data_IF_404361603016
#
_entry.id   IF_404361603016
#
_cell.length_a   1.000
_cell.length_b   1.000
_cell.length_c   1.000
_cell.angle_alpha   90.00
_cell.angle_beta   90.00
_cell.angle_gamma   90.00
#
_symmetry.space_group_name_H-M   'P 1'
#
loop_
_entity.id
_entity.type
_entity.pdbx_description
1 polymer ?
#
# COMPACT_ATOMS: atom_id res chain seq x y z
N UNK A 1 14.97 -3.83 8.73
CA UNK A 1 14.61 -2.44 9.16
C UNK A 1 14.82 -1.80 10.16
N UNK A 2 14.97 -0.48 10.35
CA UNK A 2 15.53 -0.01 11.59
C UNK A 2 13.97 0.94 12.17
N UNK A 3 14.01 1.78 13.25
CA UNK A 3 13.10 2.30 13.88
C UNK A 3 12.35 3.18 13.45
N UNK A 4 13.47 4.20 12.26
CA UNK A 4 13.19 5.47 12.03
C UNK A 4 12.21 5.37 11.02
N UNK A 5 12.75 3.99 9.84
CA UNK A 5 11.76 3.72 8.44
C UNK A 5 10.36 3.14 9.18
N UNK A 6 9.91 2.34 10.40
CA UNK A 6 8.74 2.61 10.94
C UNK A 6 8.32 3.70 11.15
N UNK A 7 8.75 4.66 11.84
CA UNK A 7 8.22 5.84 12.35
C UNK A 7 7.47 6.63 10.74
N UNK A 8 8.04 6.66 10.00
CA UNK A 8 8.33 7.57 8.89
C UNK A 8 7.23 6.76 8.17
N UNK A 9 7.08 5.25 7.50
CA UNK A 9 6.11 4.65 7.30
C UNK A 9 4.56 4.89 7.92
N UNK A 10 4.94 5.05 9.34
CA UNK A 10 3.79 4.89 9.91
C UNK A 10 3.20 6.32 10.26
N UNK A 11 3.89 7.42 10.02
CA UNK A 11 3.55 8.87 9.87
C UNK A 11 2.77 9.05 8.33
N UNK A 12 3.35 8.44 7.53
CA UNK A 12 2.57 8.64 6.26
C UNK A 12 1.17 7.74 6.29
N UNK A 13 1.62 6.36 6.75
CA UNK A 13 0.01 5.93 7.01
C UNK A 13 -1.14 7.54 7.75
N UNK A 14 -0.35 7.81 8.42
CA UNK A 14 -1.30 8.54 9.90
C UNK A 14 -1.66 9.65 9.18
N UNK A 15 -1.43 10.01 8.23
CA UNK A 15 -1.53 11.26 7.49
C UNK A 15 -2.47 10.97 6.24
N UNK A 16 -1.92 9.83 5.63
CA UNK A 16 -3.04 9.65 4.83
C UNK A 16 -4.66 8.99 4.96
N UNK A 17 -4.16 8.88 6.38
CA UNK A 17 -5.84 8.42 7.20
C UNK A 17 -6.36 9.75 7.61
N UNK A 18 -5.57 10.58 7.94
CA UNK A 18 -6.30 12.01 8.50
C UNK A 18 -6.74 12.76 7.03
N UNK A 19 -6.10 12.79 6.32
CA UNK A 19 -6.34 13.42 5.38
C UNK A 19 -7.82 12.95 4.54
N UNK A 20 -8.23 11.21 4.55
CA UNK A 20 -9.27 9.99 4.18
C UNK A 20 -10.67 10.44 5.22
N UNK A 21 -10.26 11.17 6.08
CA UNK A 21 -11.33 11.63 7.55
C UNK A 21 -11.74 12.84 6.90
N UNK A 22 -11.33 13.62 6.82
CA UNK A 22 -11.39 15.43 6.37
C UNK A 22 -11.80 15.41 5.22
N UNK A 23 -11.76 14.38 4.28
CA UNK A 23 -12.24 14.14 2.75
C UNK A 23 -13.82 13.49 2.81
N UNK A 24 -14.22 13.23 4.35
CA UNK A 24 -15.44 12.97 4.36
C UNK A 24 -16.24 11.61 3.95
N UNK A 25 -15.24 11.13 2.74
CA UNK A 25 -15.25 10.01 2.24
C UNK A 25 -16.25 8.80 3.04
N UNK A 26 -16.90 7.89 2.46
CA UNK A 26 -17.65 6.36 2.79
C UNK A 26 -16.45 5.86 3.61
N UNK A 27 -16.74 5.46 4.83
CA UNK A 27 -15.26 4.41 5.78
C UNK A 27 -16.12 2.97 5.26
N UNK A 28 -17.16 2.79 4.79
CA UNK A 28 -17.50 1.60 4.10
C UNK A 28 -16.82 1.13 2.79
N UNK A 29 -16.29 2.49 2.00
CA UNK A 29 -15.02 2.01 0.79
C UNK A 29 -14.20 2.03 1.69
N UNK A 30 -13.59 2.76 2.94
CA UNK A 30 -12.31 1.82 3.55
C UNK A 30 -12.03 0.66 3.75
N UNK A 31 -13.22 0.17 4.66
CA UNK A 31 -13.17 -0.58 5.32
C UNK A 31 -12.99 -1.95 4.14
N UNK A 32 -13.62 -1.90 2.84
CA UNK A 32 -13.83 -2.74 2.15
C UNK A 32 -11.99 -3.06 1.30
N UNK A 33 -12.20 -1.86 1.27
CA UNK A 33 -10.55 -1.92 -0.10
C UNK A 33 -9.82 -1.52 0.66
N UNK A 34 -9.53 -1.49 2.36
CA UNK A 34 -8.13 -1.58 3.00
C UNK A 34 -7.19 -2.58 2.30
N UNK A 35 -8.13 -3.87 2.27
CA UNK A 35 -7.27 -5.01 2.25
C UNK A 35 -7.41 -5.45 0.83
N UNK A 36 -7.65 -4.88 0.04
CA UNK A 36 -8.00 -4.87 -2.08
C UNK A 36 -6.15 -4.79 -2.45
N UNK A 37 -5.16 -4.13 -1.60
CA UNK A 37 -3.98 -4.13 -2.22
C UNK A 37 -3.43 -6.20 -1.97
N UNK A 38 -4.29 -7.03 -1.05
CA UNK A 38 -3.62 -7.75 -0.52
C UNK A 38 -3.97 -9.40 -1.35
N UNK A 39 -4.97 -8.99 -1.96
CA UNK A 39 -5.67 -9.77 -3.34
C UNK A 39 -4.48 -10.26 -3.73
N UNK A 40 -3.37 -9.33 -4.52
CA UNK A 40 -2.11 -9.32 -4.82
C UNK A 40 -1.76 -10.77 -4.40
N UNK A 41 -1.68 -11.40 -3.77
CA UNK A 41 -0.93 -12.33 -2.93
C UNK A 41 -1.45 -13.88 -3.52
N UNK A 42 -2.73 -14.12 -4.06
CA UNK A 42 -2.79 -14.95 -5.38
C UNK A 42 -1.84 -14.76 -6.54
N UNK A 43 -0.98 -13.85 -6.61
CA UNK A 43 0.34 -14.12 -8.11
C UNK A 43 1.09 -14.95 -7.54
N UNK A 44 0.91 -15.77 -6.41
CA UNK A 44 1.87 -16.67 -6.09
C UNK A 44 1.81 -17.93 -6.19
N UNK A 45 0.63 -18.49 -6.47
CA UNK A 45 0.12 -19.46 -7.17
C UNK A 45 0.98 -20.14 -8.45
N UNK A 46 1.26 -18.49 -9.37
CA UNK A 46 2.17 -18.99 -10.83
C UNK A 46 3.64 -19.10 -9.89
N UNK A 47 4.02 -18.87 -8.46
CA UNK A 47 5.21 -19.14 -8.34
C UNK A 47 5.82 -17.42 -7.93
N UNK A 48 6.79 -17.84 -6.87
CA UNK A 48 7.65 -16.60 -6.54
C UNK A 48 7.90 -15.27 -7.19
N UNK A 49 8.60 -15.40 -8.50
CA UNK A 49 8.79 -14.45 -9.37
C UNK A 49 7.83 -13.99 -9.67
N UNK A 50 6.68 -14.30 -10.43
CA UNK A 50 5.42 -13.51 -10.70
C UNK A 50 4.89 -13.41 -9.45
N UNK A 51 4.67 -14.11 -8.12
CA UNK A 51 3.84 -13.35 -6.70
C UNK A 51 4.45 -12.16 -6.14
N UNK A 52 5.86 -11.70 -6.53
CA UNK A 52 6.71 -10.73 -6.44
C UNK A 52 6.47 -9.77 -7.17
N UNK A 53 6.44 -9.66 -8.30
CA UNK A 53 5.84 -8.80 -9.23
C UNK A 53 4.41 -8.10 -9.33
N UNK A 54 3.00 -9.26 -9.17
CA UNK A 54 2.37 -8.86 -8.93
C UNK A 54 2.24 -8.28 -7.32
N UNK A 55 2.28 -8.61 -6.33
CA UNK A 55 2.37 -8.44 -4.95
C UNK A 55 3.21 -6.68 -4.93
N UNK A 56 4.37 -6.25 -5.92
CA UNK A 56 5.18 -5.02 -6.03
C UNK A 56 4.15 -4.44 -6.98
N UNK A 57 3.44 -4.65 -7.72
CA UNK A 57 2.76 -3.56 -8.49
C UNK A 57 1.92 -2.86 -7.71
N UNK A 58 0.66 -3.75 -6.63
CA UNK A 58 -0.12 -3.55 -5.19
C UNK A 58 0.49 -2.74 -4.33
N UNK A 59 1.49 -2.90 -4.51
CA UNK A 59 2.56 -2.62 -2.87
C UNK A 59 3.35 -1.17 -3.30
N UNK A 60 3.19 -0.45 -4.41
CA UNK A 60 3.79 0.32 -4.85
C UNK A 60 2.90 1.97 -5.06
N UNK A 61 4.43 2.99 -4.17
CA UNK A 61 3.60 4.36 -4.14
C UNK A 61 3.29 4.75 -5.26
N UNK A 62 3.73 4.42 -6.84
CA UNK A 62 3.45 4.51 -8.28
C UNK A 62 2.26 4.45 -8.51
N UNK A 63 1.46 2.93 -7.84
CA UNK A 63 0.51 3.44 -7.93
C UNK A 63 -0.87 4.19 -7.60
N UNK A 64 -0.35 4.55 -6.18
CA UNK A 64 -0.92 5.79 -5.21
C UNK A 64 -0.80 6.90 -5.81
N UNK A 65 0.22 7.12 -6.42
CA UNK A 65 0.48 8.97 -6.92
C UNK A 65 -0.31 8.96 -8.31
N UNK A 66 -0.13 7.89 -9.40
CA UNK A 66 -1.11 7.99 -10.42
C UNK A 66 -2.64 7.98 -10.42
N UNK A 67 -2.96 7.34 -9.00
CA UNK A 67 -4.44 7.31 -9.07
C UNK A 67 -4.69 8.90 -8.15
N UNK A 68 -4.20 9.75 -7.73
CA UNK A 68 -4.38 10.73 -6.50
C UNK A 68 -4.18 12.15 -7.80
N UNK A 69 -3.11 11.41 -8.70
CA UNK A 69 -3.23 12.80 -9.47
C UNK A 69 -3.82 12.59 -10.79
N UNK A 70 -4.62 11.41 -10.66
CA UNK A 70 -5.65 11.63 -11.92
C UNK A 70 -6.81 11.85 -11.32
N UNK A 71 -6.91 11.24 -10.26
CA UNK A 71 -8.46 11.77 -9.39
C UNK A 71 -8.57 13.47 -9.44
N UNK A 72 -6.77 14.20 -8.97
CA UNK A 72 -7.19 15.73 -9.03
C UNK A 72 -7.76 15.99 -10.54
N UNK A 73 -6.80 15.58 -11.18
CA UNK A 73 -6.72 16.58 -12.46
C UNK A 73 -8.54 16.33 -13.12
N UNK A 74 -8.80 15.27 -12.87
CA UNK A 74 -9.95 14.92 -13.27
C UNK A 74 -11.13 15.53 -12.54
N UNK A 75 -10.98 15.83 -11.30
CA UNK A 75 -11.74 16.53 -9.95
C UNK A 75 -12.67 14.84 -9.07
N UNK A 76 -12.21 14.08 -9.67
CA UNK A 76 -12.83 12.54 -9.23
C UNK A 76 -12.76 12.45 -7.85
N UNK A 77 -13.15 12.76 -6.84
CA UNK A 77 -13.48 12.96 -4.99
C UNK A 77 -13.05 11.11 -4.82
N UNK A 78 -13.70 10.45 -5.66
CA UNK A 78 -13.25 8.82 -5.39
C UNK A 78 -12.15 8.31 -5.64
N UNK A 79 -11.54 9.12 -6.88
CA UNK A 79 -10.19 7.91 -6.52
C UNK A 79 -9.40 8.95 -5.93
N UNK A 80 -9.53 9.81 -5.50
CA UNK A 80 -8.48 10.44 -4.28
C UNK A 80 -8.41 9.46 -2.85
N UNK A 81 -10.06 9.38 -2.67
CA UNK A 81 -10.60 8.54 -1.68
C UNK A 81 -9.62 6.95 -1.60
N UNK A 82 -9.47 6.44 -2.81
CA UNK A 82 -9.07 4.94 -2.82
C UNK A 82 -7.89 5.30 -2.61
N UNK A 83 -7.04 6.64 -3.39
CA UNK A 83 -5.77 6.86 -3.07
C UNK A 83 -4.97 6.57 -1.54
N UNK A 84 -6.10 7.89 -1.32
CA UNK A 84 -5.88 7.91 0.44
C UNK A 84 -5.78 6.22 0.98
N UNK A 85 -6.71 5.27 0.58
CA UNK A 85 -7.15 4.37 1.70
C UNK A 85 -6.04 3.17 1.35
N UNK A 86 -5.50 3.48 -0.31
CA UNK A 86 -4.10 2.64 -0.75
C UNK A 86 -2.96 3.31 0.15
N UNK A 87 -2.60 4.53 -0.30
CA UNK A 87 -1.69 4.95 0.69
C UNK A 87 -1.58 4.24 2.30
N UNK A 88 -2.94 4.81 2.76
CA UNK A 88 -2.85 3.68 3.81
C UNK A 88 -2.63 1.99 4.54
N UNK A 89 -2.93 1.28 3.66
CA UNK A 89 -2.12 0.18 3.40
C UNK A 89 -0.97 0.09 3.56
N UNK A 90 -0.54 0.57 2.30
CA UNK A 90 1.11 0.65 2.27
C UNK A 90 2.15 1.34 3.12
N UNK A 91 1.62 1.84 4.01
CA UNK A 91 2.06 2.66 5.20
C UNK A 91 2.23 1.96 6.38
N UNK A 92 1.65 1.33 6.41
CA UNK A 92 1.04 0.50 7.82
C UNK A 92 1.89 -1.05 7.59
N UNK A 93 1.57 -1.33 5.98
CA UNK A 93 2.52 -2.46 5.82
C UNK A 93 3.72 -2.49 5.87
N UNK A 94 3.94 -1.24 5.55
CA UNK A 94 5.96 -0.38 5.56
C UNK A 94 6.42 -0.52 7.23
N UNK A 95 5.55 -0.21 7.78
CA UNK A 95 5.38 0.13 9.94
C UNK A 95 5.52 -0.91 10.09
N UNK A 96 4.91 -2.06 9.72
CA UNK A 96 4.98 -3.41 10.35
C UNK A 96 6.35 -4.50 9.87
N UNK A 97 6.53 -3.90 8.55
CA UNK A 97 8.21 -4.50 8.04
C UNK A 97 7.76 -5.05 6.83
N UNK A 98 6.58 -5.48 6.33
CA UNK A 98 6.09 -5.94 4.86
C UNK A 98 6.49 -4.35 3.57
N UNK A 99 7.56 -5.63 3.16
CA UNK A 99 8.03 -4.24 1.86
C UNK A 99 7.69 -5.13 0.54
N UNK A 100 8.48 -4.60 -0.61
CA UNK A 100 8.45 -4.77 -1.71
C UNK A 100 9.56 -6.30 -2.06
N UNK A 101 8.59 -7.12 -2.35
CA UNK A 101 9.27 -8.53 -2.86
C UNK A 101 10.68 -8.81 -3.42
N UNK A 102 11.62 -9.74 -2.95
CA UNK A 102 12.32 -10.17 -4.15
C UNK A 102 11.80 -11.72 -5.00
N UNK A 103 12.29 -11.70 -5.86
CA UNK A 103 11.79 -13.42 -6.55
C UNK A 103 12.48 -14.33 -5.91
N UNK A 104 13.15 -14.38 -4.72
CA UNK A 104 13.64 -15.54 -4.04
C UNK A 104 12.65 -16.07 -2.94
N UNK A 105 11.35 -15.15 -2.33
CA UNK A 105 10.55 -15.79 -1.81
C UNK A 105 9.86 -14.31 -1.12
N UNK A 106 8.71 -14.96 -0.64
CA UNK A 106 7.87 -13.73 -0.14
C UNK A 106 8.55 -13.16 1.49
N UNK A 107 9.19 -13.53 1.89
CA UNK A 107 10.00 -13.23 3.11
C UNK A 107 11.17 -12.18 2.88
N UNK A 108 12.14 -11.88 1.87
CA UNK A 108 12.91 -11.50 1.45
C UNK A 108 12.64 -10.23 0.77
N UNK A 109 12.87 -8.78 1.73
CA UNK A 109 12.57 -7.51 0.71
C UNK A 109 12.92 -6.61 1.07
N UNK A 110 12.89 -5.28 0.42
CA UNK A 110 13.95 -4.28 0.32
C UNK A 110 14.13 -4.30 1.60
N UNK A 111 13.52 -4.08 2.51
CA UNK A 111 13.48 -3.64 3.98
C UNK A 111 14.21 -4.56 4.91
N UNK A 112 14.15 -5.58 4.53
CA UNK A 112 15.46 -6.63 5.12
C UNK A 112 14.49 -8.09 4.98
N UNK A 113 14.61 -9.14 5.67
CA UNK A 113 14.20 -10.12 6.16
C UNK A 113 12.80 -10.07 6.74
N UNK A 114 11.58 -10.49 6.88
CA UNK A 114 10.41 -10.36 7.53
C UNK A 114 10.82 -11.30 8.44
N UNK A 115 10.07 -10.84 10.08
CA UNK A 115 10.79 -11.40 11.40
C UNK A 115 11.97 -11.31 11.61
N UNK A 116 12.55 -10.71 11.27
CA UNK A 116 14.45 -10.29 11.90
C UNK A 116 14.23 -8.90 12.03
#
# INVERSE_FOLDING_TARGET
MNLIQRLESLSLALLALGAYWVSGASWWLFAILILAPDLSFFGYVKGPRTGAVVYNIAHSWIGVVLLAVLGWAMNWQVCIAMALIWAVHIGVDRALGFGLKYGSGFQDTHLGRIGR
#
